data_IF_748812041064
#
_entry.id   IF_748812041064
#
_cell.length_a   1.000
_cell.length_b   1.000
_cell.length_c   1.000
_cell.angle_alpha   90.00
_cell.angle_beta   90.00
_cell.angle_gamma   90.00
#
_symmetry.space_group_name_H-M   'P 1'
#
loop_
_entity.id
_entity.type
_entity.pdbx_description
1 polymer ?
#
# COMPACT_ATOMS: atom_id res chain seq x y z
N UNK A 1 39.09 10.62 8.93
CA UNK A 1 37.98 10.38 9.38
C UNK A 1 36.72 9.16 8.31
N UNK A 2 35.79 8.08 8.24
CA UNK A 2 34.99 8.18 7.15
C UNK A 2 34.18 9.14 6.40
N UNK A 3 33.75 9.38 5.10
CA UNK A 3 33.00 10.20 4.15
C UNK A 3 31.70 9.35 4.72
N UNK A 4 30.76 10.63 5.12
CA UNK A 4 28.80 10.21 4.95
C UNK A 4 28.57 9.22 4.17
N UNK A 5 29.19 9.33 2.61
CA UNK A 5 28.85 7.90 2.09
C UNK A 5 29.31 6.70 2.71
N UNK A 6 30.40 6.36 2.77
CA UNK A 6 31.09 4.71 3.79
C UNK A 6 29.93 4.76 5.05
N UNK A 7 29.51 5.95 6.01
CA UNK A 7 28.97 5.45 6.91
C UNK A 7 27.68 5.35 6.44
N UNK A 8 27.00 5.89 6.04
CA UNK A 8 25.79 5.50 5.19
C UNK A 8 25.85 4.18 4.30
N UNK A 9 26.54 3.54 3.69
CA UNK A 9 26.71 2.17 3.58
C UNK A 9 27.13 1.00 4.37
N UNK A 10 27.37 1.45 5.24
CA UNK A 10 27.49 0.61 6.52
C UNK A 10 26.19 0.54 7.81
N UNK A 11 25.89 1.85 7.47
CA UNK A 11 24.30 1.78 8.48
C UNK A 11 23.59 0.98 7.77
N UNK A 12 23.20 1.57 6.47
CA UNK A 12 22.54 0.67 5.38
C UNK A 12 22.41 -1.13 5.56
N UNK A 13 23.99 -1.41 5.53
CA UNK A 13 24.46 -3.03 5.88
C UNK A 13 23.51 -3.46 7.25
N UNK A 14 24.09 -2.29 8.12
CA UNK A 14 23.58 -3.05 9.65
C UNK A 14 22.26 -3.25 9.61
N UNK A 15 21.62 -2.47 9.14
CA UNK A 15 20.22 -2.01 8.99
C UNK A 15 19.48 -3.29 8.26
N UNK A 16 19.84 -3.94 6.98
CA UNK A 16 19.43 -4.73 6.25
C UNK A 16 19.84 -6.37 6.99
N UNK A 17 20.74 -6.32 7.94
CA UNK A 17 21.64 -7.64 8.90
C UNK A 17 20.42 -7.32 9.82
N UNK A 18 19.67 -6.74 9.94
CA UNK A 18 18.94 -6.92 11.27
C UNK A 18 17.76 -6.74 10.59
N UNK A 19 17.25 -7.07 9.56
CA UNK A 19 15.48 -7.66 8.74
C UNK A 19 15.14 -6.30 8.34
N UNK A 20 15.64 -5.04 8.39
CA UNK A 20 14.73 -3.86 7.42
C UNK A 20 14.97 -3.76 5.91
N UNK A 21 14.15 -3.81 5.35
CA UNK A 21 14.56 -3.58 4.19
C UNK A 21 14.83 -2.07 3.35
N UNK A 22 14.48 -1.04 4.58
CA UNK A 22 15.21 0.06 3.81
C UNK A 22 15.20 0.82 2.50
N UNK A 23 14.07 -0.21 1.52
CA UNK A 23 14.19 0.63 0.12
C UNK A 23 14.03 2.09 -0.49
N UNK A 24 13.38 2.32 0.69
CA UNK A 24 12.57 3.99 0.05
C UNK A 24 14.00 4.45 1.15
N UNK A 25 13.64 4.64 2.63
CA UNK A 25 14.45 4.88 3.47
C UNK A 25 16.11 5.47 2.30
N UNK A 26 16.47 3.93 2.67
CA UNK A 26 17.79 3.51 1.54
C UNK A 26 18.14 4.87 0.62
N UNK A 27 17.10 4.61 -0.42
CA UNK A 27 17.54 5.66 -1.53
C UNK A 27 17.03 7.59 -1.20
N UNK A 28 16.61 7.99 -0.31
CA UNK A 28 15.78 8.93 0.34
C UNK A 28 17.80 9.63 1.02
N UNK A 29 17.86 8.78 1.75
CA UNK A 29 19.75 8.46 2.82
C UNK A 29 20.66 8.93 1.85
N UNK A 30 20.25 7.74 0.43
CA UNK A 30 21.85 8.52 -0.60
C UNK A 30 21.47 9.89 -1.32
N UNK A 31 19.61 10.33 -1.15
CA UNK A 31 20.15 11.64 -1.80
C UNK A 31 20.33 12.70 -1.12
N UNK A 32 20.19 12.64 0.51
CA UNK A 32 20.82 13.45 1.52
C UNK A 32 22.22 13.54 1.89
N UNK A 33 22.97 12.59 1.36
CA UNK A 33 24.73 12.05 1.64
C UNK A 33 24.71 12.91 0.28
N UNK A 34 24.22 12.85 -0.89
CA UNK A 34 24.64 13.87 -2.01
C UNK A 34 24.35 15.40 -2.22
N UNK A 35 23.49 15.75 -1.03
CA UNK A 35 22.93 16.85 -1.08
C UNK A 35 24.06 17.76 -0.46
N UNK A 36 24.44 16.73 1.17
CA UNK A 36 25.52 17.09 1.73
C UNK A 36 26.78 17.27 1.06
N UNK A 37 27.03 16.58 0.33
CA UNK A 37 28.32 16.51 -0.35
C UNK A 37 28.61 17.77 -1.54
N UNK A 38 27.60 18.09 -1.72
CA UNK A 38 27.19 19.07 -2.87
C UNK A 38 27.43 20.58 -1.79
N UNK A 39 26.82 20.68 -0.76
CA UNK A 39 27.47 21.45 0.27
C UNK A 39 28.71 22.08 1.09
N UNK A 40 29.43 20.78 0.77
CA UNK A 40 30.90 20.39 0.71
C UNK A 40 31.05 20.38 2.49
N UNK A 41 29.67 19.49 3.60
CA UNK A 41 29.70 18.86 4.73
C UNK A 41 29.84 18.19 4.84
N UNK A 42 31.06 17.84 5.89
CA UNK A 42 31.62 16.57 6.41
C UNK A 42 31.36 15.90 7.58
N UNK A 43 30.09 16.83 8.12
CA UNK A 43 29.17 16.78 9.72
C UNK A 43 27.92 16.59 9.17
N UNK A 44 27.02 16.09 9.73
CA UNK A 44 25.45 16.27 9.72
C UNK A 44 25.36 17.39 11.05
N UNK A 45 24.43 18.33 10.58
CA UNK A 45 23.81 19.56 11.31
C UNK A 45 22.63 19.49 11.07
N UNK A 46 22.06 19.33 12.38
CA UNK A 46 20.27 19.93 12.65
C UNK A 46 19.87 20.94 11.18
N UNK A 47 20.82 22.02 10.83
CA UNK A 47 20.55 22.87 10.27
C UNK A 47 20.37 21.89 8.39
N UNK A 48 21.29 21.99 8.30
CA UNK A 48 21.87 20.98 6.93
C UNK A 48 20.67 19.62 7.12
N UNK A 49 20.18 18.74 7.66
CA UNK A 49 19.30 17.80 7.95
C UNK A 49 17.69 18.84 7.69
N UNK A 50 17.42 19.84 8.22
CA UNK A 50 16.45 20.63 8.01
C UNK A 50 16.22 21.06 6.53
N UNK A 51 17.39 21.72 6.00
CA UNK A 51 17.54 21.95 4.54
C UNK A 51 17.14 21.23 3.89
N UNK A 52 17.45 20.29 3.62
CA UNK A 52 17.30 18.57 3.00
C UNK A 52 15.89 18.15 3.30
N UNK A 53 15.20 18.07 3.97
CA UNK A 53 14.14 17.92 4.48
C UNK A 53 12.97 18.69 4.34
N UNK A 54 13.23 20.03 3.87
CA UNK A 54 11.96 20.65 3.48
C UNK A 54 12.05 21.09 2.12
N UNK A 55 13.30 20.73 1.09
CA UNK A 55 13.11 20.64 0.07
C UNK A 55 12.33 20.65 -0.86
N UNK A 56 11.37 19.47 -0.87
CA UNK A 56 10.09 19.46 -1.69
C UNK A 56 8.96 20.37 -1.26
N UNK A 57 8.76 21.52 -1.76
CA UNK A 57 7.41 22.14 -2.15
C UNK A 57 6.32 21.66 -2.22
N UNK A 58 5.93 20.66 -2.79
CA UNK A 58 4.63 19.97 -2.95
C UNK A 58 4.13 18.99 -2.34
N UNK A 59 4.38 18.81 -0.99
CA UNK A 59 4.11 17.60 -0.16
C UNK A 59 3.73 18.33 1.30
N UNK A 60 2.66 17.12 1.83
CA UNK A 60 2.45 17.72 3.23
C UNK A 60 3.72 17.52 4.40
N UNK A 61 3.30 18.76 5.21
CA UNK A 61 4.51 18.22 5.91
C UNK A 61 4.73 17.68 6.87
N UNK A 62 4.06 17.13 6.97
CA UNK A 62 4.55 15.33 7.89
C UNK A 62 5.62 14.48 6.93
N UNK A 63 5.50 14.05 5.53
CA UNK A 63 6.74 14.15 4.29
C UNK A 63 8.15 14.80 5.04
N UNK A 64 8.15 16.36 5.09
CA UNK A 64 8.82 16.78 5.69
C UNK A 64 9.81 15.97 7.23
N UNK A 65 9.05 16.06 8.43
CA UNK A 65 8.93 15.35 9.30
C UNK A 65 9.55 13.50 8.95
N UNK A 66 8.84 13.46 8.23
CA UNK A 66 9.70 11.90 7.77
C UNK A 66 10.81 11.67 7.64
N UNK A 67 11.08 13.06 6.62
CA UNK A 67 12.23 12.73 6.13
C UNK A 67 13.40 13.00 6.84
N UNK A 68 13.51 14.14 7.65
CA UNK A 68 13.92 14.67 9.04
C UNK A 68 14.28 13.56 9.91
N UNK A 69 13.02 12.26 10.34
CA UNK A 69 12.99 11.42 11.23
C UNK A 69 14.25 10.34 10.57
N UNK A 70 14.47 10.19 8.92
CA UNK A 70 15.02 9.25 8.39
C UNK A 70 16.79 9.51 8.81
N UNK A 71 16.80 10.97 8.84
CA UNK A 71 18.10 11.70 8.69
C UNK A 71 18.84 11.74 10.08
N UNK A 72 17.37 11.82 11.47
CA UNK A 72 18.34 12.13 12.50
C UNK A 72 18.65 10.24 13.07
N UNK A 73 17.56 8.98 12.84
CA UNK A 73 18.38 8.08 12.79
C UNK A 73 19.75 7.41 12.04
N UNK A 74 19.77 7.74 11.20
CA UNK A 74 20.96 7.76 10.02
C UNK A 74 22.69 9.19 11.45
N UNK A 75 21.66 9.90 11.65
CA UNK A 75 22.83 11.01 12.69
C UNK A 75 23.02 10.13 14.09
N UNK A 76 22.09 9.64 14.51
CA UNK A 76 22.52 8.91 15.83
C UNK A 76 23.51 7.84 15.44
N UNK A 77 23.52 7.24 14.57
CA UNK A 77 24.04 6.16 14.06
C UNK A 77 25.87 6.82 13.92
N UNK A 78 25.79 8.01 13.13
CA UNK A 78 27.26 8.48 12.73
C UNK A 78 27.80 9.41 14.16
N UNK A 79 26.93 9.26 14.79
CA UNK A 79 27.35 10.49 16.11
C UNK A 79 28.49 9.63 17.00
N UNK A 80 27.55 8.45 17.09
CA UNK A 80 28.62 7.21 17.73
C UNK A 80 30.45 6.98 17.42
N UNK A 81 30.69 7.67 15.78
CA UNK A 81 31.86 7.58 15.69
C UNK A 81 32.68 9.04 15.50
N UNK A 82 31.55 9.76 14.85
CA UNK A 82 32.08 11.73 14.72
C UNK A 82 31.03 12.00 15.68
N UNK A 83 31.55 12.68 16.86
CA UNK A 83 30.86 13.73 18.27
C UNK A 83 30.34 15.07 17.57
N UNK A 84 30.83 15.58 16.69
CA UNK A 84 30.77 16.47 15.11
C UNK A 84 28.88 16.46 15.18
N UNK A 85 28.87 15.44 14.89
CA UNK A 85 27.25 14.89 14.26
C UNK A 85 26.25 15.70 14.94
N UNK A 86 25.45 16.49 14.57
CA UNK A 86 24.54 16.74 15.28
C UNK A 86 22.87 15.91 15.28
N UNK A 87 22.53 15.00 16.70
CA UNK A 87 20.97 14.45 16.12
C UNK A 87 20.21 15.73 16.33
N UNK A 88 19.15 15.70 14.73
CA UNK A 88 18.34 16.74 14.77
C UNK A 88 17.07 16.66 15.55
N UNK A 89 16.32 17.20 16.58
CA UNK A 89 15.54 17.11 17.51
C UNK A 89 14.50 16.39 16.83
N UNK A 90 13.07 15.56 17.80
CA UNK A 90 11.95 15.34 17.01
C UNK A 90 10.89 16.65 17.36
N UNK A 91 10.38 16.26 16.70
CA UNK A 91 9.57 17.44 16.54
C UNK A 91 8.95 18.56 16.20
N UNK A 92 10.49 18.87 16.06
CA UNK A 92 10.57 20.34 14.96
C UNK A 92 10.21 20.53 14.11
N UNK A 93 9.51 19.66 12.91
CA UNK A 93 8.31 19.55 11.76
C UNK A 93 6.83 18.90 12.00
N UNK A 94 6.28 19.61 11.77
CA UNK A 94 4.60 18.93 11.82
C UNK A 94 4.48 17.81 11.35
N UNK A 95 4.32 16.68 12.13
CA UNK A 95 4.22 15.49 11.71
C UNK A 95 2.73 14.75 11.71
N UNK A 96 1.72 15.58 12.21
CA UNK A 96 0.60 15.15 11.94
C UNK A 96 -0.08 14.60 10.29
N UNK A 97 0.18 13.40 10.07
CA UNK A 97 -0.76 13.23 8.33
C UNK A 97 -1.80 13.16 8.16
N UNK A 98 -2.70 14.00 7.70
CA UNK A 98 -3.95 14.42 6.89
C UNK A 98 -4.31 13.15 6.23
N UNK A 99 -4.77 11.44 7.08
CA UNK A 99 -5.50 10.64 5.77
C UNK A 99 -6.56 11.30 5.37
N UNK A 100 -6.24 11.52 4.04
CA UNK A 100 -7.53 11.32 2.92
C UNK A 100 -8.45 10.52 3.29
N UNK A 101 -9.62 10.94 3.06
CA UNK A 101 -11.28 9.97 2.84
C UNK A 101 -10.73 9.16 1.90
N UNK A 102 -10.80 8.05 2.43
CA UNK A 102 -11.17 7.01 0.86
C UNK A 102 -12.20 7.14 -0.33
N UNK A 103 -11.96 6.71 -1.40
CA UNK A 103 -12.79 6.69 -2.29
C UNK A 103 -13.42 5.73 -2.28
N UNK A 104 -15.11 5.91 -2.29
CA UNK A 104 -15.73 4.59 -2.54
C UNK A 104 -16.26 4.12 -3.78
N UNK A 105 -15.93 2.67 -4.17
CA UNK A 105 -16.41 2.53 -5.52
C UNK A 105 -17.85 2.19 -5.45
N UNK A 106 -18.42 2.08 -6.38
CA UNK A 106 -19.37 1.48 -6.63
C UNK A 106 -19.89 0.61 -7.60
N UNK A 107 -20.42 -0.33 -6.85
CA UNK A 107 -20.26 -2.12 -8.01
C UNK A 107 -20.08 -1.77 -9.50
N UNK A 108 -21.37 -0.55 -9.85
CA UNK A 108 -20.86 -0.44 -11.11
C UNK A 108 -19.85 0.28 -11.63
N UNK A 109 -18.99 0.86 -10.91
CA UNK A 109 -18.14 1.91 -11.01
C UNK A 109 -16.77 0.32 -10.80
N UNK A 110 -16.61 -0.40 -10.09
CA UNK A 110 -15.90 -1.46 -10.23
C UNK A 110 -15.60 -2.57 -11.43
N UNK A 111 -17.19 -2.75 -11.58
CA UNK A 111 -17.36 -3.34 -12.55
C UNK A 111 -17.02 -3.11 -14.45
N UNK A 112 -17.30 -1.44 -14.49
CA UNK A 112 -16.84 -0.59 -15.37
C UNK A 112 -15.19 -0.45 -15.42
N UNK A 113 -14.54 -0.56 -14.59
CA UNK A 113 -13.16 -0.49 -13.97
C UNK A 113 -12.82 -1.78 -14.59
N UNK A 114 -13.01 -3.05 -14.51
CA UNK A 114 -12.34 -4.06 -14.98
C UNK A 114 -12.38 -4.63 -16.08
N UNK A 115 -14.14 -4.28 -16.90
CA UNK A 115 -14.65 -4.25 -18.19
C UNK A 115 -13.41 -3.43 -19.27
N UNK A 116 -13.71 -2.25 -19.06
CA UNK A 116 -11.91 -1.40 -19.19
C UNK A 116 -11.04 -1.69 -19.31
N UNK A 117 -10.23 -2.19 -18.32
CA UNK A 117 -8.99 -3.04 -17.92
C UNK A 117 -8.59 -3.95 -19.47
N UNK A 118 -9.61 -4.93 -19.44
CA UNK A 118 -9.88 -5.43 -20.58
C UNK A 118 -9.76 -5.10 -21.95
N UNK A 119 -10.67 -4.19 -22.12
CA UNK A 119 -10.41 -3.53 -23.45
C UNK A 119 -9.66 -2.16 -24.08
N UNK A 120 -8.63 -1.80 -22.73
CA UNK A 120 -7.84 -1.48 -23.08
C UNK A 120 -6.78 -1.96 -24.43
N UNK A 121 -6.18 -1.40 -25.17
CA UNK A 121 -4.86 -1.51 -25.97
C UNK A 121 -3.50 -1.99 -25.80
N UNK A 122 -3.39 -2.94 -26.17
CA UNK A 122 -2.32 -4.10 -25.83
C UNK A 122 -1.42 -4.61 -27.12
N UNK A 123 -0.36 -4.69 -27.03
CA UNK A 123 -0.03 -5.72 -28.34
C UNK A 123 -0.37 -7.12 -28.41
N UNK A 124 -0.66 -7.56 -26.98
CA UNK A 124 -1.42 -8.52 -27.07
C UNK A 124 -2.54 -8.95 -25.46
N UNK A 125 -3.31 -9.93 -25.26
CA UNK A 125 -4.50 -10.18 -24.91
C UNK A 125 -3.97 -10.22 -23.34
N UNK A 126 -2.57 -10.55 -23.07
CA UNK A 126 -2.14 -10.71 -21.75
C UNK A 126 -2.65 -9.66 -20.86
N UNK A 127 -1.74 -8.32 -21.29
CA UNK A 127 -1.41 -7.17 -20.32
C UNK A 127 -3.53 -6.54 -19.86
N UNK A 128 -4.03 -6.95 -21.01
CA UNK A 128 -5.59 -7.02 -20.77
C UNK A 128 -6.23 -7.66 -19.39
N UNK A 129 -6.08 -8.83 -19.26
CA UNK A 129 -6.48 -9.60 -18.78
C UNK A 129 -5.50 -9.81 -17.33
N UNK A 130 -4.62 -9.25 -17.37
CA UNK A 130 -3.77 -9.42 -16.16
C UNK A 130 -4.50 -8.27 -15.22
N UNK A 131 -4.58 -6.95 -15.94
CA UNK A 131 -4.95 -5.80 -15.73
C UNK A 131 -6.56 -6.00 -14.91
N UNK A 132 -7.25 -6.68 -15.54
CA UNK A 132 -8.33 -6.74 -15.38
C UNK A 132 -8.79 -7.88 -14.25
N UNK A 133 -8.05 -8.99 -14.34
CA UNK A 133 -7.92 -9.98 -13.42
C UNK A 133 -7.09 -9.25 -11.75
N UNK A 134 -6.59 -8.11 -12.13
CA UNK A 134 -5.83 -8.41 -10.76
C UNK A 134 -6.52 -7.29 -10.12
N UNK A 135 -7.27 -6.27 -10.86
CA UNK A 135 -8.36 -5.27 -10.27
C UNK A 135 -9.58 -5.69 -9.64
N UNK A 136 -10.07 -6.62 -10.31
CA UNK A 136 -11.15 -7.85 -9.58
C UNK A 136 -10.59 -8.52 -8.13
N UNK A 137 -9.77 -8.94 -8.62
CA UNK A 137 -8.86 -9.17 -7.34
C UNK A 137 -8.38 -8.70 -5.90
N UNK A 138 -7.79 -7.43 -6.23
CA UNK A 138 -7.66 -6.43 -5.15
C UNK A 138 -9.35 -6.36 -4.82
N UNK A 139 -10.59 -6.02 -5.52
CA UNK A 139 -11.49 -5.49 -5.07
C UNK A 139 -12.24 -6.77 -4.06
N UNK A 140 -12.48 -7.85 -4.46
CA UNK A 140 -12.79 -8.97 -4.06
C UNK A 140 -12.01 -9.75 -2.74
N UNK A 141 -10.89 -9.18 -2.37
CA UNK A 141 -9.93 -9.66 -1.68
C UNK A 141 -9.50 -8.71 -0.39
N UNK A 142 -9.71 -7.53 -1.06
CA UNK A 142 -8.86 -6.06 -0.12
C UNK A 142 -7.27 -6.10 -0.14
N UNK A 143 -6.63 -7.26 -0.91
CA UNK A 143 -5.03 -7.08 -0.70
C UNK A 143 -4.78 -6.07 -0.85
N UNK A 144 -3.25 -5.97 -0.20
CA UNK A 144 -2.54 -4.94 -0.92
C UNK A 144 -2.39 -5.24 -2.23
N UNK A 145 -1.78 -3.86 -3.37
CA UNK A 145 -1.54 -4.50 -4.52
C UNK A 145 -0.10 -5.24 -4.37
N UNK A 146 1.42 -4.71 -3.65
CA UNK A 146 2.13 -5.50 -3.23
C UNK A 146 2.36 -6.80 -2.85
N UNK A 147 1.24 -7.24 -2.08
CA UNK A 147 1.28 -8.43 -2.17
C UNK A 147 0.44 -9.56 -3.08
N UNK A 148 -0.66 -9.12 -3.98
CA UNK A 148 -1.05 -9.69 -5.02
C UNK A 148 -0.17 -9.65 -5.80
N UNK A 149 0.66 -8.70 -6.48
CA UNK A 149 1.28 -9.02 -7.38
C UNK A 149 2.90 -9.59 -6.86
N UNK A 150 2.80 -9.86 -5.65
CA UNK A 150 4.14 -10.36 -4.76
C UNK A 150 3.88 -11.75 -5.00
N UNK A 151 2.39 -12.25 -5.58
CA UNK A 151 2.22 -13.86 -5.35
C UNK A 151 2.81 -14.26 -6.29
N UNK A 152 3.65 -15.66 -6.13
CA UNK A 152 4.65 -17.00 -7.06
C UNK A 152 3.26 -17.85 -6.96
N UNK A 153 3.63 -18.75 -8.37
CA UNK A 153 2.79 -19.80 -8.65
C UNK A 153 2.18 -20.42 -7.09
N UNK A 154 3.23 -20.90 -6.72
CA UNK A 154 3.01 -21.66 -5.60
C UNK A 154 2.19 -21.07 -4.63
N UNK A 155 1.97 -20.04 -4.74
CA UNK A 155 1.54 -19.34 -4.10
C UNK A 155 -0.40 -19.60 -4.00
N UNK A 156 -0.70 -19.57 -5.26
CA UNK A 156 -2.31 -19.72 -5.36
C UNK A 156 -2.47 -21.46 -5.85
N UNK A 157 -3.48 -21.75 -5.00
CA UNK A 157 -3.93 -22.63 -4.95
C UNK A 157 -5.22 -22.65 -5.37
N UNK A 158 -5.62 -23.05 -6.55
CA UNK A 158 -6.83 -23.06 -7.58
C UNK A 158 -7.99 -23.83 -6.94
N UNK A 159 -7.47 -25.02 -6.78
CA UNK A 159 -8.16 -26.43 -6.68
C UNK A 159 -8.70 -26.06 -5.21
N UNK A 160 -8.30 -25.62 -4.16
CA UNK A 160 -8.23 -25.62 -2.63
C UNK A 160 -9.38 -24.44 -2.55
N UNK A 161 -8.67 -23.16 -3.84
CA UNK A 161 -9.42 -21.52 -3.21
C UNK A 161 -9.22 -20.78 -2.81
N UNK A 162 -7.17 -21.28 -2.38
CA UNK A 162 -6.46 -20.59 -1.54
C UNK A 162 -5.09 -20.01 -2.07
N UNK A 163 -5.21 -18.21 -1.25
CA UNK A 163 -3.89 -17.45 -1.54
C UNK A 163 -3.20 -17.56 -0.67
N UNK A 164 -1.92 -18.07 -0.46
CA UNK A 164 -0.81 -17.68 0.70
C UNK A 164 -0.36 -16.42 0.22
N UNK A 165 -0.84 -15.51 1.08
CA UNK A 165 0.10 -14.13 1.01
C UNK A 165 1.76 -14.28 2.21
N UNK A 166 2.81 -14.48 1.67
CA UNK A 166 3.91 -14.97 2.21
C UNK A 166 4.74 -13.26 2.61
N UNK A 167 5.41 -13.21 3.64
CA UNK A 167 6.23 -12.47 4.22
C UNK A 167 5.70 -10.65 4.19
N UNK A 168 4.02 -10.40 4.29
CA UNK A 168 3.66 -9.24 4.58
C UNK A 168 4.16 -8.51 5.53
N UNK A 169 3.76 -7.54 6.04
CA UNK A 169 4.28 -6.58 6.88
C UNK A 169 4.28 -7.25 8.06
N UNK A 170 5.83 -6.94 8.52
CA UNK A 170 6.01 -7.37 10.28
C UNK A 170 6.42 -9.17 9.58
N UNK A 171 7.01 -9.12 8.61
CA UNK A 171 6.76 -10.92 7.93
C UNK A 171 5.88 -12.05 8.63
N UNK A 172 4.58 -11.39 8.79
CA UNK A 172 3.60 -12.58 8.77
C UNK A 172 3.28 -12.95 7.52
N UNK A 173 2.77 -14.47 7.80
CA UNK A 173 2.21 -14.79 6.36
C UNK A 173 0.72 -14.89 6.80
N UNK A 174 -0.54 -15.40 5.90
CA UNK A 174 -1.54 -15.26 6.02
C UNK A 174 -2.50 -16.31 4.71
N UNK A 175 -3.57 -17.10 5.19
CA UNK A 175 -4.32 -17.20 3.74
C UNK A 175 -5.85 -16.66 3.35
N UNK A 176 -5.80 -16.32 2.16
CA UNK A 176 -6.58 -15.81 1.66
C UNK A 176 -7.90 -16.45 1.27
N UNK A 177 -9.10 -16.89 1.25
CA UNK A 177 -9.64 -17.87 0.91
C UNK A 177 -10.26 -16.49 -0.30
N UNK A 178 -10.83 -17.70 -1.89
CA UNK A 178 -11.40 -17.09 -2.88
C UNK A 178 -12.46 -17.72 -3.03
N UNK A 179 -13.54 -17.00 -3.73
CA UNK A 179 -14.49 -17.38 -3.62
C UNK A 179 -14.63 -18.17 -5.25
N UNK A 180 -15.56 -19.36 -5.26
CA UNK A 180 -15.66 -19.65 -6.57
C UNK A 180 -15.84 -19.18 -8.11
N UNK A 181 -16.06 -18.15 -8.10
CA UNK A 181 -16.20 -17.06 -8.97
C UNK A 181 -14.46 -16.65 -9.32
N UNK A 182 -14.31 -16.01 -8.75
CA UNK A 182 -12.67 -15.89 -8.38
C UNK A 182 -11.78 -16.54 -9.03
N UNK A 183 -12.06 -17.67 -8.13
CA UNK A 183 -11.12 -18.74 -8.69
C UNK A 183 -10.74 -19.34 -10.35
N UNK A 184 -12.72 -19.38 -10.59
CA UNK A 184 -12.99 -19.06 -12.54
C UNK A 184 -11.89 -18.04 -13.42
N UNK A 185 -12.06 -17.13 -12.79
CA UNK A 185 -11.36 -15.87 -13.33
C UNK A 185 -9.31 -16.03 -13.04
N UNK A 186 -9.06 -16.75 -12.55
CA UNK A 186 -7.69 -16.63 -12.10
C UNK A 186 -7.38 -17.77 -12.87
N UNK A 187 -8.58 -18.98 -13.09
CA UNK A 187 -7.78 -19.90 -14.15
C UNK A 187 -7.76 -19.53 -15.58
N UNK A 188 -8.77 -18.34 -15.92
CA UNK A 188 -8.70 -18.29 -17.11
C UNK A 188 -7.37 -17.39 -17.46
N UNK A 189 -7.27 -16.54 -16.64
CA UNK A 189 -6.03 -15.55 -16.60
C UNK A 189 -4.78 -16.46 -16.54
N UNK A 190 -4.31 -17.69 -16.26
CA UNK A 190 -3.89 -18.21 -15.99
C UNK A 190 -3.22 -19.55 -17.75
N UNK A 191 -4.70 -19.70 -18.08
CA UNK A 191 -4.67 -20.44 -19.42
C UNK A 191 -4.25 -19.37 -20.39
N UNK A 192 -4.30 -18.03 -20.04
CA UNK A 192 -3.68 -16.68 -21.15
C UNK A 192 -2.45 -16.51 -21.24
N UNK A 193 -2.12 -16.22 -19.44
CA UNK A 193 -0.48 -16.31 -19.20
C UNK A 193 0.16 -17.52 -19.76
N UNK A 194 -0.19 -18.86 -19.74
CA UNK A 194 0.56 -19.72 -19.72
C UNK A 194 1.33 -20.24 -21.20
N UNK A 195 -0.02 -19.89 -22.07
CA UNK A 195 -0.55 -19.87 -23.29
C UNK A 195 1.12 -18.53 -23.80
N UNK A 196 1.07 -17.48 -23.83
CA UNK A 196 1.49 -16.48 -24.08
C UNK A 196 3.32 -16.58 -23.56
N UNK A 197 3.73 -17.13 -21.98
CA UNK A 197 4.71 -17.65 -21.34
C UNK A 197 4.80 -19.06 -21.12
N UNK A 198 5.14 -20.52 -22.12
CA UNK A 198 5.29 -21.41 -21.81
C UNK A 198 6.53 -21.47 -20.63
N UNK A 199 7.15 -21.04 -21.21
CA UNK A 199 8.50 -20.48 -19.83
C UNK A 199 8.89 -19.40 -19.53
N UNK A 200 7.85 -18.88 -18.25
CA UNK A 200 8.35 -17.62 -17.69
C UNK A 200 9.28 -17.18 -17.20
N UNK A 201 10.02 -16.04 -17.77
CA UNK A 201 11.43 -15.77 -16.68
C UNK A 201 11.59 -15.21 -15.09
N UNK A 202 10.06 -15.51 -14.63
CA UNK A 202 9.69 -15.14 -13.33
C UNK A 202 8.78 -16.24 -12.37
N UNK A 203 8.46 -16.79 -11.52
CA UNK A 203 7.94 -17.37 -10.87
C UNK A 203 6.25 -16.98 -10.83
N UNK A 204 6.37 -15.68 -10.86
CA UNK A 204 5.41 -14.93 -10.77
C UNK A 204 4.15 -15.63 -10.95
N UNK A 205 3.03 -15.14 -10.25
CA UNK A 205 1.44 -15.66 -10.74
C UNK A 205 1.01 -14.81 -11.62
N UNK A 206 1.26 -12.84 -11.31
CA UNK A 206 1.15 -11.91 -12.17
C UNK A 206 2.35 -11.31 -13.27
N UNK A 207 1.92 -11.94 -14.50
CA UNK A 207 3.02 -11.88 -15.47
C UNK A 207 3.24 -10.17 -16.17
N UNK A 208 4.15 -9.85 -16.67
CA UNK A 208 4.04 -9.04 -17.46
C UNK A 208 4.06 -9.32 -19.19
N UNK A 209 4.10 -8.58 -20.10
CA UNK A 209 4.32 -9.02 -21.75
C UNK A 209 5.46 -9.30 -21.60
N UNK A 210 6.52 -8.95 -20.68
CA UNK A 210 8.09 -9.74 -21.06
C UNK A 210 7.91 -11.00 -20.11
N UNK A 211 7.03 -11.26 -19.43
CA UNK A 211 7.44 -12.86 -18.97
C UNK A 211 7.86 -12.69 -17.59
N UNK A 212 8.08 -11.19 -16.94
CA UNK A 212 8.29 -10.67 -15.91
C UNK A 212 7.17 -10.46 -14.71
N UNK A 213 7.88 -10.65 -13.44
CA UNK A 213 6.53 -10.07 -12.71
C UNK A 213 6.16 -8.34 -12.56
N UNK A 214 5.11 -8.30 -12.47
CA UNK A 214 4.13 -6.85 -12.60
C UNK A 214 5.18 -5.72 -11.32
N UNK A 215 5.25 -4.77 -11.50
CA UNK A 215 5.87 -3.61 -11.24
C UNK A 215 4.36 -2.79 -10.31
N UNK A 216 4.51 -2.30 -9.33
CA UNK A 216 3.64 -1.22 -8.78
C UNK A 216 3.50 -0.41 -9.68
N UNK A 217 4.66 0.22 -10.09
CA UNK A 217 5.02 1.59 -11.08
C UNK A 217 3.25 1.44 -12.43
N UNK A 218 4.24 0.23 -12.92
CA UNK A 218 3.22 -0.39 -14.31
C UNK A 218 1.84 -0.79 -13.65
N UNK A 219 1.17 -1.25 -12.59
CA UNK A 219 -0.19 -1.21 -11.94
C UNK A 219 -0.84 -0.26 -11.72
N UNK A 220 -0.38 0.73 -11.43
CA UNK A 220 -0.43 1.79 -11.24
C UNK A 220 -1.09 2.68 -12.14
N UNK A 221 -0.08 3.30 -13.10
CA UNK A 221 -0.01 3.39 -14.44
C UNK A 221 -1.39 3.17 -15.49
N UNK A 222 -1.43 1.54 -15.41
CA UNK A 222 -2.59 1.19 -16.35
C UNK A 222 -3.88 1.41 -15.42
N UNK A 223 -3.68 1.34 -13.75
CA UNK A 223 -5.04 1.74 -13.35
C UNK A 223 -5.70 3.33 -13.59
N UNK A 224 -4.53 4.50 -13.37
CA UNK A 224 -4.70 5.38 -13.75
C UNK A 224 -5.64 5.65 -15.16
N UNK A 225 -4.63 5.16 -16.23
CA UNK A 225 -5.11 5.45 -17.54
C UNK A 225 -6.88 4.40 -17.96
N UNK A 226 -6.93 3.65 -17.11
CA UNK A 226 -8.13 2.72 -16.96
C UNK A 226 -9.15 3.97 -16.21
N UNK A 227 -8.65 4.15 -15.32
CA UNK A 227 -9.60 5.30 -14.52
C UNK A 227 -10.41 6.28 -15.44
N UNK A 228 -8.99 7.16 -15.94
CA UNK A 228 -9.47 8.12 -17.01
C UNK A 228 -10.10 7.66 -18.23
N UNK A 229 -10.20 6.90 -18.52
CA UNK A 229 -11.20 6.10 -19.74
C UNK A 229 -12.43 5.86 -19.67
N UNK A 230 -12.94 5.43 -18.09
CA UNK A 230 -14.27 5.12 -17.48
C UNK A 230 -15.23 6.79 -16.96
N UNK A 231 -14.14 8.19 -16.92
CA UNK A 231 -14.46 9.20 -16.60
C UNK A 231 -14.27 9.32 -14.93
N UNK A 232 -14.15 8.27 -14.30
CA UNK A 232 -13.43 8.67 -13.05
C UNK A 232 -12.34 8.90 -12.53
N UNK A 233 -11.34 9.65 -13.48
CA UNK A 233 -10.65 10.79 -13.44
C UNK A 233 -10.45 11.63 -14.44
N UNK A 234 -10.46 13.04 -14.43
CA UNK A 234 -10.16 13.85 -15.60
C UNK A 234 -8.90 13.37 -16.18
N UNK A 235 -8.58 14.09 -17.85
CA UNK A 235 -7.01 13.65 -18.54
C UNK A 235 -5.89 14.52 -17.43
N UNK A 236 -6.23 15.51 -17.08
CA UNK A 236 -5.63 16.47 -16.38
C UNK A 236 -5.50 16.21 -14.75
N UNK A 237 -6.13 15.41 -14.39
CA UNK A 237 -6.06 14.97 -12.50
C UNK A 237 -4.41 14.65 -12.04
N UNK A 238 -4.23 15.43 -11.51
CA UNK A 238 -2.86 14.50 -10.43
C UNK A 238 -3.05 13.88 -9.45
N UNK A 239 -4.74 13.73 -8.59
CA UNK A 239 -5.41 13.29 -8.11
C UNK A 239 -6.76 12.47 -8.18
N UNK A 240 -6.95 11.52 -7.67
CA UNK A 240 -8.43 10.82 -7.63
C UNK A 240 -8.47 9.79 -7.33
N UNK A 241 -9.54 8.88 -7.74
CA UNK A 241 -9.67 7.75 -7.06
C UNK A 241 -8.62 6.87 -7.20
N UNK A 242 -7.37 6.08 -5.77
CA UNK A 242 -6.65 4.85 -6.42
C UNK A 242 -7.31 3.73 -6.51
N UNK A 243 -6.14 3.01 -6.77
CA UNK A 243 -6.11 1.61 -6.52
C UNK A 243 -6.03 0.83 -5.41
N UNK A 244 -5.83 1.51 -4.09
CA UNK A 244 -5.43 0.89 -2.62
C UNK A 244 -6.81 1.52 -2.20
N UNK A 245 -7.99 2.04 -3.19
CA UNK A 245 -8.91 2.71 -2.75
C UNK A 245 -9.83 1.22 -2.65
N UNK A 246 -9.89 0.29 -4.07
CA UNK A 246 -10.27 -0.91 -3.55
C UNK A 246 -10.31 -1.86 -2.35
N UNK A 247 -8.79 -1.68 -1.79
CA UNK A 247 -8.96 -2.43 -0.37
C UNK A 247 -10.22 -1.69 0.88
N UNK A 248 -10.13 -0.54 0.36
CA UNK A 248 -10.74 0.52 1.29
C UNK A 248 -12.28 0.30 1.48
N UNK A 249 -12.84 0.12 0.19
CA UNK A 249 -13.80 -0.47 -0.53
C UNK A 249 -14.26 -1.98 0.13
N UNK A 250 -13.32 -2.86 -0.14
CA UNK A 250 -13.70 -4.19 0.49
C UNK A 250 -14.00 -4.49 2.71
N UNK A 251 -13.06 -3.71 3.16
CA UNK A 251 -13.21 -3.78 3.97
C UNK A 251 -14.88 -2.76 4.48
N UNK A 252 -14.76 -1.77 4.16
CA UNK A 252 -15.97 -1.01 4.08
C UNK A 252 -17.43 -1.70 4.17
N UNK A 253 -17.32 -2.42 2.39
CA UNK A 253 -18.46 -3.48 2.68
C UNK A 253 -18.70 -4.43 3.73
N UNK A 254 -17.48 -5.06 4.04
CA UNK A 254 -17.41 -6.08 5.10
C UNK A 254 -18.15 -5.68 6.25
N UNK A 255 -17.45 -4.47 6.68
CA UNK A 255 -17.87 -3.99 8.26
C UNK A 255 -19.54 -3.61 7.52
N UNK A 256 -20.10 -2.65 6.59
CA UNK A 256 -21.81 -2.96 6.29
C UNK A 256 -22.52 -3.66 6.31
N UNK A 257 -21.87 -4.70 5.79
CA UNK A 257 -22.94 -6.67 6.06
C UNK A 257 -22.93 -6.77 7.23
N UNK A 258 -21.83 -6.70 7.79
CA UNK A 258 -22.63 -6.70 9.43
C UNK A 258 -22.82 -6.43 10.22
N UNK A 259 -23.37 -4.80 10.21
CA UNK A 259 -24.10 -3.62 10.69
C UNK A 259 -25.23 -4.22 10.41
N UNK A 260 -25.68 -4.59 8.79
CA UNK A 260 -27.14 -4.85 8.08
C UNK A 260 -27.59 -6.57 8.38
N UNK A 261 -26.48 -7.21 8.76
CA UNK A 261 -27.58 -8.47 9.29
C UNK A 261 -27.14 -8.72 10.90
N UNK A 262 -27.11 -7.25 11.53
CA UNK A 262 -27.24 -7.14 13.32
C UNK A 262 -26.18 -8.02 14.09
N UNK A 263 -24.73 -8.32 13.21
CA UNK A 263 -24.14 -8.87 13.76
C UNK A 263 -23.18 -7.98 14.75
N UNK A 264 -22.35 -8.40 15.68
CA UNK A 264 -21.44 -7.48 17.05
C UNK A 264 -19.89 -7.64 15.88
N UNK A 265 -20.44 -5.85 15.44
CA UNK A 265 -19.17 -5.54 15.15
C UNK A 265 -17.53 -5.67 15.18
N UNK A 266 -17.41 -4.89 16.78
CA UNK A 266 -16.75 -4.82 17.54
C UNK A 266 -15.80 -6.28 17.79
N UNK A 267 -16.51 -7.38 18.20
CA UNK A 267 -16.56 -8.85 18.51
C UNK A 267 -15.75 -9.53 16.88
N UNK A 268 -16.23 -8.60 15.81
CA UNK A 268 -15.64 -8.96 14.52
C UNK A 268 -14.27 -8.08 13.82
N UNK A 269 -14.04 -7.26 14.39
CA UNK A 269 -12.87 -6.03 13.41
C UNK A 269 -11.59 -7.16 14.13
N UNK A 270 -11.58 -7.67 14.98
CA UNK A 270 -9.98 -8.49 15.17
C UNK A 270 -10.09 -9.39 13.63
N UNK A 271 -11.46 -10.21 13.44
CA UNK A 271 -10.61 -11.57 12.43
C UNK A 271 -10.83 -10.37 11.12
N UNK A 272 -11.34 -9.21 10.56
CA UNK A 272 -10.88 -8.18 9.62
C UNK A 272 -9.94 -7.99 9.53
N UNK A 273 -8.83 -7.27 10.60
CA UNK A 273 -7.60 -6.98 11.08
C UNK A 273 -6.25 -7.79 10.31
N UNK A 274 -6.51 -8.87 11.02
CA UNK A 274 -5.83 -10.30 10.57
C UNK A 274 -6.06 -10.71 9.50
N UNK A 275 -7.42 -10.61 8.88
CA UNK A 275 -7.03 -10.70 7.38
C UNK A 275 -7.15 -9.97 6.19
N UNK A 276 -6.75 -8.66 6.64
CA UNK A 276 -6.67 -7.59 5.86
C UNK A 276 -4.74 -7.58 6.41
N UNK A 277 -4.60 -8.23 7.57
CA UNK A 277 -2.79 -8.03 7.82
C UNK A 277 -2.61 -6.42 7.91
N UNK A 278 -3.42 -5.97 8.89
CA UNK A 278 -3.33 -5.02 9.58
C UNK A 278 -2.28 -4.96 11.23
N UNK A 279 -1.35 -3.95 11.32
CA UNK A 279 -0.28 -4.54 12.35
C UNK A 279 -0.98 -3.75 13.97
N UNK A 280 -2.20 -3.37 13.60
CA UNK A 280 -2.78 -2.72 15.09
C UNK A 280 -4.70 -2.41 14.40
N UNK A 281 -5.57 -2.84 15.11
CA UNK A 281 -6.57 -3.13 15.15
C UNK A 281 -7.35 -1.54 14.49
N UNK A 282 -6.11 -0.27 15.67
CA UNK A 282 -6.67 0.94 15.28
C UNK A 282 -7.16 1.29 13.84
N UNK A 283 -5.99 0.32 12.76
CA UNK A 283 -6.00 0.76 11.34
C UNK A 283 -7.13 0.19 10.64
N UNK A 284 -8.18 -0.76 11.21
CA UNK A 284 -9.35 -0.97 10.93
C UNK A 284 -10.65 -0.11 11.50
N UNK A 285 -10.11 0.20 12.59
CA UNK A 285 -11.36 1.35 12.87
C UNK A 285 -11.42 2.45 12.22
N UNK A 286 -10.44 3.11 11.63
CA UNK A 286 -10.33 4.19 10.99
C UNK A 286 -11.70 4.07 10.07
N UNK A 287 -11.90 2.71 8.94
CA UNK A 287 -12.88 2.82 8.10
C UNK A 287 -14.39 3.27 8.95
N UNK A 288 -14.31 2.76 10.43
CA UNK A 288 -15.52 3.36 10.47
C UNK A 288 -15.79 5.02 10.85
N UNK A 289 -14.84 5.24 11.16
CA UNK A 289 -14.20 7.06 11.24
C UNK A 289 -14.81 7.55 10.23
N UNK A 290 -14.13 7.25 9.19
CA UNK A 290 -14.07 7.72 7.52
C UNK A 290 -14.98 7.58 6.45
N UNK A 291 -16.06 7.31 7.21
CA UNK A 291 -17.53 7.23 6.33
C UNK A 291 -18.82 7.25 7.25
N UNK A 292 -19.48 8.35 6.87
CA UNK A 292 -20.44 8.84 7.16
C UNK A 292 -21.70 7.92 7.78
N UNK A 293 -21.74 6.77 6.34
CA UNK A 293 -22.65 5.48 6.74
C UNK A 293 -22.43 4.63 7.96
N UNK A 294 -21.45 4.29 7.44
CA UNK A 294 -20.99 3.48 9.18
C UNK A 294 -20.78 4.33 10.27
N UNK A 295 -20.14 5.20 10.76
CA UNK A 295 -20.53 6.44 11.42
C UNK A 295 -22.12 6.22 12.25
N UNK A 296 -23.04 6.49 11.39
CA UNK A 296 -24.44 6.36 11.48
C UNK A 296 -24.63 5.39 11.87
N UNK A 297 -24.37 3.98 11.23
CA UNK A 297 -25.07 2.67 11.76
C UNK A 297 -24.25 2.43 13.20
N UNK A 298 -22.69 2.91 13.82
CA UNK A 298 -21.78 2.57 14.94
C UNK A 298 -23.11 3.17 15.83
N UNK A 299 -23.60 4.56 15.85
CA UNK A 299 -24.36 5.14 16.89
C UNK A 299 -25.52 4.51 17.13
N UNK A 300 -26.03 3.73 16.40
CA UNK A 300 -27.88 3.43 16.26
C UNK A 300 -27.75 2.51 17.35
N UNK A 301 -27.25 1.51 18.24
CA UNK A 301 -27.38 1.13 19.64
C UNK A 301 -27.17 1.63 20.80
N UNK A 302 -26.57 3.10 20.69
CA UNK A 302 -26.01 4.01 21.63
C UNK A 302 -27.70 4.74 22.03
N UNK A 303 -28.20 5.08 20.61
CA UNK A 303 -29.28 5.85 20.74
C UNK A 303 -30.82 4.97 21.06
N UNK A 304 -30.62 4.10 20.81
CA UNK A 304 -31.74 2.78 21.60
C UNK A 304 -31.51 2.80 22.75
N UNK A 305 -30.10 2.49 23.56
CA UNK A 305 -30.14 2.46 25.03
C UNK A 305 -30.44 3.72 25.57
N UNK A 306 -30.44 4.96 25.17
CA UNK A 306 -30.73 6.02 25.41
C UNK A 306 -32.19 6.34 25.42
N UNK A 307 -32.92 5.73 24.40
CA UNK A 307 -34.36 5.27 24.13
C UNK A 307 -35.31 5.01 25.15
N UNK A 308 -34.61 3.75 25.96
CA UNK A 308 -35.13 2.55 26.55
C UNK A 308 -35.20 2.93 28.25
N UNK A 309 -34.25 4.23 28.26
CA UNK A 309 -34.39 4.57 29.91
C UNK A 309 -35.17 5.68 30.39
N UNK A 310 -36.34 6.10 29.32
CA UNK A 310 -36.98 7.02 29.34
C UNK A 310 -38.36 6.70 29.42
N UNK A 311 -38.83 5.53 30.03
CA UNK A 311 -40.14 4.86 30.19
C UNK A 311 -40.51 4.39 31.50
#
# INVERSE_FOLDING_TARGET
>A
MKSLAIQLEAYLELRRKLGFKLRLAGGLLHRFVLFAQKKKASVITTKLALAWATQPADCQPAQWANRLGMVRRFAMYVSGADPRTEIPPQEVLPHRYHRKPPYLYSDKEVCSLIKAARQLPAPNDLRAISNATLFGLLAVTGMRVGEAIGLDRKDVDLRQGLLTVRQAKFNKSRLVPLHFTTQKKLREYERVRDRHHPHPKSPSFFLSERGTRLTDCTVRRWFIITSRHIGLRAPTDGRGPRIHDLRHLYAFKTILNWYRRGMDVEAHLPELTTYMGHGHVADTYWYISATPELLKLATQPLERQKGGASA
#
